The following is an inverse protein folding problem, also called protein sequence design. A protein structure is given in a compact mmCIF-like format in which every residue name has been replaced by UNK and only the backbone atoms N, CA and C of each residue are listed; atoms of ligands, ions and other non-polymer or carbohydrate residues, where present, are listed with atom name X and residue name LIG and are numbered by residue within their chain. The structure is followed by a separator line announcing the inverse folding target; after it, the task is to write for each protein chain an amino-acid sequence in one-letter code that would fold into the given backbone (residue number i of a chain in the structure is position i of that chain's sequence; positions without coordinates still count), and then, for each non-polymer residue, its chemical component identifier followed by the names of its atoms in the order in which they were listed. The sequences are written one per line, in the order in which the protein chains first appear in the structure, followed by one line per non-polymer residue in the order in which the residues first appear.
data_IF_625678300901
#
_entry.id   IF_625678300901
#
_cell.length_a   1.000
_cell.length_b   1.000
_cell.length_c   1.000
_cell.angle_alpha   90.00
_cell.angle_beta   90.00
_cell.angle_gamma   90.00
#
_symmetry.space_group_name_H-M   'P 1'
#
loop_
_entity.id
_entity.type
_entity.pdbx_description
1 polymer ?
#
# COMPACT_ATOMS: atom_id res chain seq x y z
N UNK A 1 -5.46 3.57 12.15
CA UNK A 1 -6.09 2.28 11.70
C UNK A 1 -7.05 2.74 11.04
N UNK A 2 -6.71 2.07 9.62
CA UNK A 2 -7.10 2.16 8.38
C UNK A 2 -8.33 0.93 7.95
N UNK A 3 -9.31 1.57 7.91
CA UNK A 3 -10.69 1.19 6.95
C UNK A 3 -10.07 0.60 5.67
N UNK A 4 -10.38 -0.63 6.11
CA UNK A 4 -10.10 -1.31 4.86
C UNK A 4 -11.97 -1.75 3.66
N UNK A 5 -11.63 -1.61 2.69
CA UNK A 5 -13.09 -1.81 1.86
C UNK A 5 -14.17 -3.01 2.42
N UNK A 6 -13.51 -3.67 2.91
CA UNK A 6 -15.06 -4.65 3.61
C UNK A 6 -13.74 -5.29 4.45
N UNK A 7 -14.48 -6.53 5.30
CA UNK A 7 -14.24 -7.27 6.28
C UNK A 7 -13.35 -8.35 6.19
N UNK A 8 -13.57 -8.94 4.82
CA UNK A 8 -12.52 -9.79 4.31
C UNK A 8 -11.21 -9.23 3.84
N UNK A 9 -10.81 -8.03 3.54
CA UNK A 9 -9.65 -7.25 3.19
C UNK A 9 -9.09 -6.76 4.54
N UNK A 10 -9.73 -6.93 5.46
CA UNK A 10 -9.52 -6.35 6.58
C UNK A 10 -8.81 -7.17 7.59
N UNK A 11 -9.33 -8.44 7.48
CA UNK A 11 -9.09 -9.58 7.91
C UNK A 11 -7.57 -10.49 7.23
N UNK A 12 -7.23 -10.39 6.00
CA UNK A 12 -6.08 -11.00 5.16
C UNK A 12 -5.13 -9.56 5.40
N UNK A 13 -5.48 -8.25 5.47
CA UNK A 13 -4.00 -7.60 5.52
C UNK A 13 -4.02 -7.10 7.06
N UNK A 14 -4.68 -7.12 7.82
CA UNK A 14 -4.35 -7.20 9.61
C UNK A 14 -4.59 -8.30 10.57
N UNK A 15 -4.61 -9.75 9.69
CA UNK A 15 -4.40 -10.77 10.03
C UNK A 15 -3.22 -11.40 10.44
N UNK A 16 -2.61 -11.52 11.85
CA UNK A 16 -1.26 -11.82 12.25
C UNK A 16 -1.20 -13.74 12.40
N UNK A 17 -0.21 -14.37 11.58
CA UNK A 17 0.05 -15.41 12.05
C UNK A 17 0.74 -15.61 13.42
N UNK A 18 0.26 -16.47 14.44
CA UNK A 18 1.07 -16.91 15.32
C UNK A 18 2.16 -17.74 15.29
N UNK A 19 2.36 -18.41 14.09
CA UNK A 19 3.46 -18.92 13.99
C UNK A 19 4.64 -18.46 13.27
N UNK A 20 4.21 -17.43 12.16
CA UNK A 20 5.25 -16.83 11.49
C UNK A 20 5.04 -15.37 11.62
N UNK A 21 5.61 -14.36 12.19
CA UNK A 21 6.10 -13.23 12.60
C UNK A 21 6.50 -12.29 11.57
N UNK A 22 6.73 -13.28 10.17
CA UNK A 22 7.02 -12.60 9.03
C UNK A 22 5.58 -12.48 8.47
N UNK A 23 5.20 -11.58 7.78
CA UNK A 23 4.10 -11.98 6.77
C UNK A 23 4.27 -12.13 5.15
N UNK A 24 5.87 -12.02 5.20
CA UNK A 24 6.19 -12.57 3.90
C UNK A 24 6.38 -14.63 3.74
N UNK A 25 6.59 -15.10 4.98
CA UNK A 25 7.29 -16.36 5.84
C UNK A 25 5.80 -17.04 6.12
N UNK A 26 4.59 -16.52 5.89
CA UNK A 26 3.17 -16.98 5.90
C UNK A 26 2.74 -17.36 5.11
N UNK A 27 2.46 -18.78 4.00
CA UNK A 27 2.19 -19.64 2.98
C UNK A 27 0.53 -19.08 3.11
N UNK A 28 -0.25 -18.70 4.24
CA UNK A 28 -1.75 -18.36 4.01
C UNK A 28 -1.73 -16.78 4.25
N UNK A 29 -0.84 -15.95 4.12
CA UNK A 29 -0.47 -14.56 4.08
C UNK A 29 -1.03 -14.50 2.46
N UNK A 30 -2.00 -13.53 2.18
CA UNK A 30 -2.40 -13.38 0.56
C UNK A 30 -1.69 -12.09 0.42
N UNK A 31 -2.20 -10.93 0.75
CA UNK A 31 -1.84 -9.91 0.68
C UNK A 31 -1.50 -9.26 2.00
N UNK A 32 -0.52 -8.22 1.93
CA UNK A 32 0.00 -7.17 2.27
C UNK A 32 -0.39 -5.52 1.85
N UNK A 33 -0.26 -5.05 2.99
CA UNK A 33 -0.93 -3.65 2.92
C UNK A 33 0.58 -2.52 3.91
N UNK A 34 1.03 -1.33 2.63
CA UNK A 34 2.19 -0.98 3.04
C UNK A 34 1.31 0.65 3.38
N UNK A 35 1.90 1.07 4.51
CA UNK A 35 1.07 2.14 5.22
C UNK A 35 1.86 3.19 4.45
N UNK A 36 2.72 3.43 4.26
CA UNK A 36 3.71 4.47 3.88
C UNK A 36 3.36 4.99 2.57
N UNK A 37 2.79 3.89 1.44
CA UNK A 37 2.65 3.99 0.47
C UNK A 37 0.61 4.11 0.05
N UNK A 38 0.12 3.62 1.32
CA UNK A 38 -1.29 3.50 1.07
C UNK A 38 -1.70 2.24 -0.26
N UNK A 39 -0.82 1.15 -0.31
CA UNK A 39 -0.79 0.47 -1.46
C UNK A 39 -1.15 -0.87 -0.81
N UNK A 40 -2.23 -1.68 -1.66
CA UNK A 40 -2.13 -3.15 -1.27
C UNK A 40 -1.06 -4.14 -2.50
N UNK A 41 -0.73 -5.25 -2.23
CA UNK A 41 0.09 -5.65 -2.70
C UNK A 41 -0.33 -7.40 -2.25
N UNK A 42 -0.45 -8.22 -3.77
CA UNK A 42 -0.76 -9.25 -3.82
C UNK A 42 1.09 -9.67 -3.58
N UNK A 43 1.11 -10.81 -2.23
CA UNK A 43 2.50 -11.72 -1.73
C UNK A 43 2.86 -12.47 -2.78
N UNK A 44 4.26 -12.32 -3.29
CA UNK A 44 4.62 -13.43 -4.11
C UNK A 44 5.63 -14.62 -3.34
N UNK A 45 5.12 -15.78 -3.22
CA UNK A 45 5.58 -17.02 -2.11
C UNK A 45 7.03 -17.71 -2.92
N UNK A 46 7.83 -16.71 -3.45
CA UNK A 46 9.01 -17.18 -4.06
C UNK A 46 10.30 -17.36 -2.92
N UNK A 47 9.90 -17.46 -1.65
CA UNK A 47 11.16 -16.83 -0.60
C UNK A 47 11.40 -16.11 -0.34
N UNK A 48 11.13 -14.92 -0.98
CA UNK A 48 11.36 -12.99 -1.04
C UNK A 48 10.83 -12.14 -0.43
N UNK A 49 10.31 -11.26 -0.40
CA UNK A 49 9.34 -10.43 0.02
C UNK A 49 8.81 -9.58 -0.98
N UNK A 50 8.81 -10.10 -2.29
CA UNK A 50 8.23 -9.94 -3.25
C UNK A 50 6.59 -9.77 -3.39
N UNK A 51 6.03 -8.76 -4.05
CA UNK A 51 4.99 -8.05 -4.05
C UNK A 51 3.98 -7.40 -5.27
N UNK A 52 3.19 -7.70 -5.27
CA UNK A 52 2.67 -7.28 -7.05
C UNK A 52 1.29 -6.52 -6.78
N UNK A 53 1.72 -5.01 -6.60
CA UNK A 53 0.46 -3.78 -6.56
C UNK A 53 -1.04 -4.43 -7.20
N UNK A 54 -2.05 -4.38 -6.61
CA UNK A 54 -3.29 -4.86 -6.73
C UNK A 54 -3.74 -3.39 -7.12
N UNK A 55 -5.12 -3.40 -7.89
CA UNK A 55 -5.94 -2.11 -7.69
C UNK A 55 -7.55 -1.85 -7.41
N UNK A 56 -7.51 -3.69 -7.22
CA UNK A 56 -8.92 -3.81 -7.16
C UNK A 56 -8.99 -4.93 -6.13
N UNK A 57 -9.91 -4.68 -4.95
CA UNK A 57 -10.40 -6.24 -3.72
C UNK A 57 -10.06 -7.19 -4.19
N UNK A 58 -9.53 -8.39 -4.30
CA UNK A 58 -10.15 -9.72 -4.89
C UNK A 58 -11.12 -10.32 -4.05
N UNK A 59 -11.75 -9.57 -2.90
CA UNK A 59 -12.82 -10.12 -2.70
C UNK A 59 -14.65 -9.38 -2.79
N UNK A 60 -14.75 -8.44 -2.76
CA UNK A 60 -15.81 -7.66 -2.79
C UNK A 60 -15.28 -6.53 -4.45
N UNK A 61 -14.39 -6.69 -4.94
CA UNK A 61 -13.60 -5.99 -6.37
C UNK A 61 -13.86 -4.26 -6.54
N UNK A 62 -14.22 -4.14 -4.80
CA UNK A 62 -13.85 -2.60 -5.25
C UNK A 62 -12.65 -2.07 -5.44
N UNK A 63 -12.62 -0.93 -6.01
CA UNK A 63 -11.10 -0.06 -6.46
C UNK A 63 -10.60 0.09 -4.94
N UNK A 64 -9.15 0.06 -5.35
CA UNK A 64 -8.54 0.26 -3.57
C UNK A 64 -8.13 1.69 -3.72
N UNK A 65 -7.36 2.40 -3.38
CA UNK A 65 -7.02 3.62 -2.78
C UNK A 65 -5.53 3.83 -3.93
N UNK A 66 -5.37 4.48 -4.54
CA UNK A 66 -4.20 5.32 -5.40
C UNK A 66 -2.89 5.03 -4.87
N UNK A 67 -1.99 4.29 -5.25
CA UNK A 67 -0.52 3.72 -4.48
C UNK A 67 -0.21 5.70 -4.29
N UNK A 68 0.26 5.69 -3.36
CA UNK A 68 1.10 7.19 -2.87
C UNK A 68 2.36 7.18 -2.80
N UNK A 69 3.11 6.42 -3.37
CA UNK A 69 4.36 5.62 -3.87
C UNK A 69 5.34 7.13 -4.40
N UNK A 70 5.02 7.17 -5.23
CA UNK A 70 5.39 8.03 -5.88
C UNK A 70 4.98 9.66 -4.88
N UNK A 71 4.30 10.04 -4.60
CA UNK A 71 4.14 11.11 -3.72
C UNK A 71 4.64 11.36 -2.56
N UNK A 72 5.31 9.55 -2.02
CA UNK A 72 6.45 9.79 -1.15
C UNK A 72 7.65 9.88 -1.43
N UNK A 73 8.13 9.07 -2.63
CA UNK A 73 9.65 9.71 -2.93
C UNK A 73 9.62 11.68 -3.37
N UNK A 74 8.68 12.09 -3.89
CA UNK A 74 8.46 13.44 -4.43
C UNK A 74 8.59 14.24 -2.68
N UNK A 75 8.45 13.55 -1.76
CA UNK A 75 8.13 14.32 -0.63
C UNK A 75 9.62 14.54 0.08
N UNK A 76 9.86 13.29 0.03
CA UNK A 76 11.59 12.73 0.20
C UNK A 76 12.41 13.97 -0.61
N UNK A 77 12.36 13.88 -1.47
CA UNK A 77 13.33 14.36 -2.55
C UNK A 77 13.28 16.33 -2.31
N UNK A 78 11.90 16.66 -1.83
CA UNK A 78 11.74 18.01 -1.82
C UNK A 78 12.23 18.42 0.06
N UNK A 79 12.56 17.59 0.73
CA UNK A 79 13.28 17.78 2.07
C UNK A 79 14.70 17.51 1.90
N UNK A 80 15.34 17.17 0.47
CA UNK A 80 16.58 16.62 0.81
C UNK A 80 17.35 15.12 0.63
N UNK A 81 15.99 14.71 1.14
CA UNK A 81 16.58 13.45 1.69
C UNK A 81 16.55 12.02 0.46
N UNK A 82 17.81 11.63 0.80
CA UNK A 82 17.74 10.19 -0.63
C UNK A 82 17.63 8.75 0.62
N UNK A 83 16.34 8.17 0.26
CA UNK A 83 16.16 7.12 1.14
C UNK A 83 16.77 5.68 0.94
N UNK A 84 18.06 5.92 -0.03
CA UNK A 84 18.41 4.75 0.08
C UNK A 84 19.58 4.98 0.71
N UNK A 85 19.81 6.19 1.11
CA UNK A 85 21.58 6.94 1.70
C UNK A 85 21.46 7.31 2.91
N UNK A 86 20.17 7.54 3.31
CA UNK A 86 20.16 8.67 4.51
C UNK A 86 18.39 7.74 5.24
N UNK A 87 18.76 8.73 6.30
CA UNK A 87 17.97 8.34 7.56
C UNK A 87 16.74 8.91 6.85
N UNK A 88 15.51 7.91 6.45
CA UNK A 88 13.96 8.18 6.50
C UNK A 88 13.17 8.62 7.71
N UNK A 89 12.81 9.85 8.31
CA UNK A 89 12.19 10.32 8.85
C UNK A 89 10.87 9.27 9.40
N UNK A 90 10.29 9.25 11.22
CA UNK A 90 9.47 8.25 11.17
C UNK A 90 7.73 7.95 10.78
N UNK A 91 7.86 9.57 10.24
CA UNK A 91 6.62 10.28 9.97
C UNK A 91 6.46 9.69 8.71
N UNK A 92 7.13 8.92 7.77
CA UNK A 92 7.61 7.99 6.39
C UNK A 92 7.75 6.74 6.51
N UNK A 93 7.53 6.54 7.59
CA UNK A 93 7.19 4.79 7.65
C UNK A 93 5.77 4.43 7.74
N UNK A 94 4.93 5.44 8.16
CA UNK A 94 3.46 4.88 7.92
C UNK A 94 2.93 6.31 7.37
N UNK A 95 1.12 6.47 7.28
CA UNK A 95 0.48 7.51 6.64
C UNK A 95 0.52 8.72 7.36
N UNK A 96 1.47 9.32 8.40
CA UNK A 96 1.24 10.11 8.82
C UNK A 96 1.76 11.36 8.00
N UNK A 97 2.53 11.18 7.27
CA UNK A 97 3.26 12.17 6.04
C UNK A 97 2.24 12.32 5.21
N UNK A 98 0.71 11.90 4.89
CA UNK A 98 -0.09 12.23 4.15
C UNK A 98 -0.55 13.18 4.93
N UNK A 99 -1.01 13.71 5.97
CA UNK A 99 -1.44 14.99 6.37
C UNK A 99 -1.04 16.31 6.21
N UNK A 100 0.66 16.42 6.07
CA UNK A 100 1.11 17.45 5.64
C UNK A 100 0.97 18.01 4.43
N UNK A 101 0.01 17.56 3.28
CA UNK A 101 -0.75 18.65 2.91
C UNK A 101 0.55 18.77 1.19
N UNK A 102 0.47 17.80 0.34
CA UNK A 102 0.60 17.96 -1.26
C UNK A 102 -0.63 17.52 -1.55
N UNK A 103 -1.47 18.54 -2.34
CA UNK A 103 -2.70 18.15 -2.77
C UNK A 103 -2.90 17.00 -4.49
N UNK A 104 -3.41 16.61 -3.83
CA UNK A 104 -3.80 14.86 -4.79
C UNK A 104 -4.36 15.58 -5.84
N UNK A 105 -3.22 15.60 -7.25
CA UNK A 105 -3.81 15.83 -8.93
C UNK A 105 -4.95 15.05 -9.48
N UNK A 106 -5.36 14.24 -8.54
CA UNK A 106 -6.17 13.05 -8.74
C UNK A 106 -7.39 13.54 -8.35
N UNK A 107 -8.66 14.45 -9.53
CA UNK A 107 -10.21 14.79 -9.40
C UNK A 107 -10.97 14.77 -10.74
N UNK A 108 -9.94 14.09 -11.84
CA UNK A 108 -10.41 14.29 -12.76
C UNK A 108 -10.33 12.49 -13.03
N UNK A 109 -11.54 11.92 -12.90
CA UNK A 109 -11.60 10.49 -13.18
C UNK A 109 -12.59 10.56 -14.82
N UNK A 110 -12.52 10.05 -15.37
CA UNK A 110 -13.45 9.38 -16.71
C UNK A 110 -12.78 8.35 -16.85
N UNK A 111 -13.01 7.18 -16.38
CA UNK A 111 -12.81 5.74 -17.06
C UNK A 111 -13.47 5.89 -18.73
N UNK A 112 -12.66 5.31 -19.61
CA UNK A 112 -13.28 5.76 -20.87
C UNK A 112 -14.13 4.19 -20.87
N UNK A 113 -15.64 4.42 -21.55
CA UNK A 113 -16.58 3.38 -21.67
C UNK A 113 -16.28 1.89 -22.44
N UNK A 114 -16.50 1.27 -21.82
CA UNK A 114 -16.02 -0.51 -21.28
C UNK A 114 -17.18 -0.92 -22.88
N UNK A 115 -16.22 -1.10 -23.92
CA UNK A 115 -16.66 -1.93 -24.96
C UNK A 115 -17.77 -3.11 -24.82
N UNK A 116 -18.89 -3.30 -25.08
CA UNK A 116 -19.75 -4.61 -25.18
C UNK A 116 -18.92 -5.44 -25.91
#
# INVERSE_FOLDING_TARGET
MIDHCCAEMTRQADGRCRVHPDVFACPDALVRFEPKFREYGLIVHDGGTASREIAFCPWCGARLPQSQRDRWFDALEARGIDPWEDEVPPEFEDDRWLREGVADPVSSGEDPPRSR
#
